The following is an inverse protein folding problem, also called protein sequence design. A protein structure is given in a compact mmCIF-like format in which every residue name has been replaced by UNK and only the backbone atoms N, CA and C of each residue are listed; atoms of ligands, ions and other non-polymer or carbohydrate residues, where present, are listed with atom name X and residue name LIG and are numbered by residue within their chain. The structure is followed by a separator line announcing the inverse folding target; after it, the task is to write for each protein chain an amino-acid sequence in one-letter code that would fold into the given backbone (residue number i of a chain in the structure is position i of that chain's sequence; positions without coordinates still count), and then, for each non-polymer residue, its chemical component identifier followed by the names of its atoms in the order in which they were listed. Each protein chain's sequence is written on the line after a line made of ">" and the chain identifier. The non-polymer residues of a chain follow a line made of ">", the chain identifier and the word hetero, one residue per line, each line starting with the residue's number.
data_IF_891464723230
#
_entry.id   IF_891464723230
#
_cell.length_a   1.000
_cell.length_b   1.000
_cell.length_c   1.000
_cell.angle_alpha   90.00
_cell.angle_beta   90.00
_cell.angle_gamma   90.00
#
_symmetry.space_group_name_H-M   'P 1'
#
loop_
_entity.id
_entity.type
_entity.pdbx_description
1 polymer ?
#
# COMPACT_ATOMS: atom_id res chain seq x y z
N UNK A 1 16.42 -30.78 10.72
CA UNK A 1 17.68 -29.92 11.33
C UNK A 1 17.18 -28.56 10.60
N UNK A 2 16.62 -27.53 11.07
CA UNK A 2 15.99 -26.54 10.34
C UNK A 2 16.45 -25.82 11.42
N UNK A 3 17.91 -25.28 11.43
CA UNK A 3 18.25 -24.50 12.35
C UNK A 3 18.90 -22.99 11.72
N UNK A 4 18.51 -22.61 11.53
CA UNK A 4 18.30 -20.82 11.56
C UNK A 4 17.42 -19.89 12.16
N UNK A 5 18.14 -19.89 13.61
CA UNK A 5 17.35 -18.71 14.48
C UNK A 5 17.40 -17.49 13.14
N UNK A 6 16.38 -17.03 12.76
CA UNK A 6 16.64 -15.46 12.15
C UNK A 6 16.37 -14.76 13.82
N UNK A 7 17.05 -14.03 13.63
CA UNK A 7 17.91 -13.05 14.77
C UNK A 7 16.64 -12.12 14.04
N UNK A 8 15.28 -11.89 14.64
CA UNK A 8 14.42 -10.62 14.72
C UNK A 8 14.39 -10.27 15.69
N UNK A 9 15.09 -8.88 16.75
CA UNK A 9 14.54 -8.04 18.09
C UNK A 9 13.40 -8.16 17.94
N UNK A 10 12.52 -8.37 19.00
CA UNK A 10 11.09 -8.20 18.99
C UNK A 10 10.34 -8.67 17.94
N UNK A 11 10.10 -10.30 17.85
CA UNK A 11 8.78 -10.75 17.33
C UNK A 11 7.70 -9.99 17.41
N UNK A 12 7.05 -8.95 16.57
CA UNK A 12 5.85 -8.35 16.44
C UNK A 12 4.78 -8.38 15.65
N UNK A 13 4.76 -10.11 15.56
CA UNK A 13 4.01 -10.83 14.21
C UNK A 13 2.70 -11.17 15.12
N UNK A 14 2.35 -11.05 16.11
CA UNK A 14 0.84 -11.19 16.76
C UNK A 14 0.51 -9.81 17.25
N UNK A 15 1.36 -8.71 17.35
CA UNK A 15 0.65 -6.92 17.27
C UNK A 15 0.44 -6.65 16.30
N UNK A 16 1.52 -6.92 14.98
CA UNK A 16 0.54 -6.80 14.14
C UNK A 16 -0.61 -7.11 13.39
N UNK A 17 -1.02 -8.89 13.84
CA UNK A 17 -1.41 -9.46 13.56
C UNK A 17 -2.96 -8.32 13.94
N UNK A 18 -2.96 -8.99 15.30
CA UNK A 18 -3.90 -8.34 16.51
C UNK A 18 -4.46 -6.95 15.42
N UNK A 19 -3.40 -5.89 15.31
CA UNK A 19 -3.45 -4.49 14.74
C UNK A 19 -4.19 -4.97 13.35
N UNK A 20 -4.55 -5.96 12.28
CA UNK A 20 -4.81 -5.80 11.16
C UNK A 20 -6.27 -6.18 11.65
N UNK A 21 -6.60 -7.19 12.80
CA UNK A 21 -7.93 -7.89 12.92
C UNK A 21 -8.67 -6.32 13.47
N UNK A 22 -7.81 -5.67 14.41
CA UNK A 22 -8.65 -4.18 14.63
C UNK A 22 -9.07 -3.41 13.11
N UNK A 23 -8.52 -3.22 12.26
CA UNK A 23 -8.71 -2.76 11.28
C UNK A 23 -9.98 -3.43 10.62
N UNK A 24 -10.29 -4.67 10.45
CA UNK A 24 -11.12 -5.33 10.04
C UNK A 24 -10.68 -6.12 8.69
N UNK A 25 -8.70 -6.09 8.21
CA UNK A 25 -8.49 -6.79 7.83
C UNK A 25 -8.44 -8.01 7.93
N UNK A 26 -8.38 -9.37 7.60
CA UNK A 26 -8.36 -10.71 7.23
C UNK A 26 -6.92 -10.65 6.41
N UNK A 27 -6.20 -11.91 6.94
CA UNK A 27 -5.42 -12.35 6.35
C UNK A 27 -5.06 -13.25 5.36
N UNK A 28 -5.27 -13.15 3.81
CA UNK A 28 -5.42 -14.47 3.11
C UNK A 28 -4.83 -15.52 2.56
N UNK A 29 -3.31 -15.58 3.32
CA UNK A 29 -2.88 -16.61 3.05
C UNK A 29 -3.00 -17.22 4.46
N UNK A 30 -3.43 -17.01 5.33
CA UNK A 30 -3.88 -18.17 6.58
C UNK A 30 -5.75 -18.38 6.07
N UNK A 31 -5.98 -18.76 4.68
CA UNK A 31 -6.96 -19.03 4.47
C UNK A 31 -8.48 -18.31 4.95
N UNK A 32 -7.91 -16.71 5.06
CA UNK A 32 -8.94 -16.22 5.75
C UNK A 32 -9.69 -15.62 4.18
N UNK A 33 -11.08 -15.52 4.44
CA UNK A 33 -11.82 -14.60 3.04
C UNK A 33 -11.60 -13.42 3.70
N UNK A 34 -11.42 -12.52 2.46
CA UNK A 34 -11.95 -10.79 3.00
C UNK A 34 -13.29 -10.87 3.48
N UNK A 35 -13.44 -9.94 4.20
CA UNK A 35 -14.49 -9.42 4.45
C UNK A 35 -15.09 -8.29 3.47
N UNK A 36 -16.39 -8.69 3.26
CA UNK A 36 -16.95 -7.70 1.59
C UNK A 36 -17.36 -6.59 2.82
N UNK A 37 -17.63 -5.73 3.81
CA UNK A 37 -17.42 -4.68 4.27
C UNK A 37 -15.83 -3.92 4.40
N UNK A 38 -14.79 -4.41 4.01
CA UNK A 38 -13.88 -3.65 4.16
C UNK A 38 -13.61 -2.69 3.28
N UNK A 39 -13.05 -1.71 4.48
CA UNK A 39 -12.80 -0.15 3.68
C UNK A 39 -10.92 -0.39 3.63
N UNK A 40 -11.15 -0.64 2.55
CA UNK A 40 -9.14 -0.76 1.92
C UNK A 40 -8.75 0.49 2.29
N UNK A 41 -9.74 1.26 1.83
CA UNK A 41 -8.51 2.95 1.99
C UNK A 41 -8.69 3.28 3.61
N UNK A 42 -9.43 3.18 4.71
CA UNK A 42 -9.42 3.23 6.27
C UNK A 42 -8.26 2.10 6.48
N UNK A 43 -8.06 1.37 5.75
CA UNK A 43 -6.93 0.42 6.46
C UNK A 43 -5.29 0.58 6.05
N UNK A 44 -5.31 1.37 4.94
CA UNK A 44 -3.79 1.88 4.07
C UNK A 44 -3.29 2.92 5.00
N UNK A 45 -4.42 3.87 5.15
CA UNK A 45 -4.46 5.18 5.72
C UNK A 45 -3.88 4.94 7.28
N UNK A 46 -4.54 4.12 7.98
CA UNK A 46 -4.18 3.77 9.02
C UNK A 46 -3.09 2.87 9.67
N UNK A 47 -2.76 1.65 8.29
CA UNK A 47 -1.23 1.41 8.23
C UNK A 47 -0.18 2.16 8.61
N UNK A 48 -0.53 3.31 7.40
CA UNK A 48 0.79 4.11 7.16
C UNK A 48 0.54 5.14 8.34
N UNK A 49 -0.46 5.43 8.92
CA UNK A 49 -0.15 6.45 10.39
C UNK A 49 0.34 5.17 11.11
N UNK A 50 0.56 4.17 11.49
CA UNK A 50 0.92 3.49 12.38
C UNK A 50 2.46 3.35 12.46
N UNK A 51 2.52 2.28 11.46
CA UNK A 51 4.08 2.03 10.83
C UNK A 51 4.64 2.91 9.90
N UNK A 52 4.21 4.24 9.08
CA UNK A 52 5.02 5.05 8.35
C UNK A 52 5.22 4.69 6.99
N UNK A 53 4.95 3.32 6.75
CA UNK A 53 4.84 2.60 5.64
C UNK A 53 3.97 2.95 4.76
N UNK A 54 4.00 3.10 3.58
CA UNK A 54 2.43 3.07 2.28
C UNK A 54 2.58 1.89 1.78
N UNK A 55 1.47 1.40 1.55
CA UNK A 55 0.71 0.16 0.87
C UNK A 55 0.93 0.69 -0.99
N UNK A 56 -0.26 1.01 -1.41
CA UNK A 56 -0.25 1.27 -2.85
C UNK A 56 0.50 2.69 -3.26
N UNK A 57 0.09 3.47 -2.22
CA UNK A 57 0.85 5.27 -2.16
C UNK A 57 1.82 5.18 -0.91
N UNK A 58 2.21 6.57 -0.35
CA UNK A 58 2.31 6.67 0.86
C UNK A 58 2.55 8.39 0.42
N UNK A 59 1.69 8.91 1.49
CA UNK A 59 1.30 10.48 2.14
C UNK A 59 2.55 11.05 2.53
N UNK A 60 3.15 12.41 2.31
CA UNK A 60 3.63 12.80 3.37
C UNK A 60 3.57 14.30 3.15
N UNK A 61 3.66 15.34 4.43
CA UNK A 61 3.49 16.79 4.65
C UNK A 61 4.83 17.52 4.16
N UNK A 62 4.56 18.39 3.43
CA UNK A 62 6.42 19.02 3.20
C UNK A 62 5.20 20.01 2.53
N UNK A 63 6.28 21.35 2.71
CA UNK A 63 6.62 22.69 2.56
C UNK A 63 6.13 23.01 0.87
N UNK A 64 5.16 23.65 0.44
CA UNK A 64 5.52 24.37 -0.70
C UNK A 64 6.05 24.93 -1.28
N UNK A 65 6.95 24.55 -1.96
CA UNK A 65 7.58 25.18 -3.10
C UNK A 65 7.45 26.52 -3.60
N UNK A 66 5.99 26.34 -4.03
CA UNK A 66 5.52 27.56 -5.00
C UNK A 66 4.82 28.69 -3.71
N UNK A 67 4.28 28.24 -2.60
CA UNK A 67 3.70 29.15 -1.41
C UNK A 67 4.63 28.63 -0.08
N UNK A 68 6.26 28.95 0.29
CA UNK A 68 6.84 28.25 1.64
C UNK A 68 5.65 28.14 2.59
N UNK A 69 4.57 29.16 2.93
CA UNK A 69 3.49 29.56 4.17
C UNK A 69 2.62 28.12 3.97
N UNK A 70 2.64 26.79 3.09
CA UNK A 70 1.79 26.23 2.96
C UNK A 70 2.65 25.05 3.40
N UNK A 71 1.19 23.94 3.78
CA UNK A 71 2.12 22.24 3.74
C UNK A 71 1.30 21.85 3.25
N UNK A 72 1.39 21.28 1.85
CA UNK A 72 0.48 20.45 1.41
C UNK A 72 0.89 18.62 1.44
N UNK A 73 -0.29 18.40 0.94
CA UNK A 73 -0.20 16.59 1.24
C UNK A 73 -0.06 16.13 0.15
N UNK A 74 1.07 15.08 0.00
CA UNK A 74 1.83 14.76 -1.25
C UNK A 74 1.69 12.65 -1.00
N UNK A 75 0.31 12.44 -1.82
CA UNK A 75 0.40 11.30 -1.99
C UNK A 75 1.27 10.83 -3.15
N UNK A 76 2.45 10.02 -2.95
CA UNK A 76 3.03 9.58 -4.16
C UNK A 76 3.06 8.09 -4.10
N UNK A 77 3.22 7.40 -5.26
CA UNK A 77 4.18 6.12 -5.46
C UNK A 77 4.71 5.47 -4.64
N UNK A 78 4.94 4.39 -3.86
CA UNK A 78 5.93 3.49 -2.85
C UNK A 78 6.81 3.69 -4.28
N UNK A 79 9.07 4.49 -3.23
CA UNK A 79 10.21 3.56 -3.71
C UNK A 79 9.80 2.03 -3.62
N UNK A 80 9.96 1.58 -4.01
CA UNK A 80 10.27 0.01 -4.50
C UNK A 80 9.37 -1.11 -5.57
N UNK A 81 10.40 -0.78 -6.93
CA UNK A 81 9.79 -1.44 -8.01
C UNK A 81 10.96 -2.52 -8.32
N UNK A 82 10.07 -3.86 -8.44
CA UNK A 82 11.05 -4.74 -8.99
C UNK A 82 10.58 -4.77 -10.38
N UNK A 83 11.95 -4.37 -11.00
CA UNK A 83 11.94 -3.80 -12.60
C UNK A 83 11.60 -4.91 -13.56
N UNK A 84 11.00 -5.46 -13.82
CA UNK A 84 10.52 -6.51 -15.21
C UNK A 84 11.45 -7.09 -16.08
N UNK A 85 12.77 -6.78 -15.54
CA UNK A 85 13.22 -7.22 -16.97
C UNK A 85 14.37 -8.66 -16.55
N UNK A 86 14.13 -9.18 -15.03
CA UNK A 86 14.61 -10.57 -14.83
C UNK A 86 13.99 -11.22 -13.67
N UNK A 87 13.71 -12.40 -14.58
CA UNK A 87 12.38 -13.75 -14.02
C UNK A 87 13.62 -14.08 -12.28
N UNK A 88 14.85 -14.12 -12.37
CA UNK A 88 15.28 -14.02 -11.36
C UNK A 88 15.00 -13.19 -10.19
N UNK A 89 14.95 -11.77 -10.42
CA UNK A 89 14.49 -10.91 -9.44
C UNK A 89 13.10 -11.04 -9.06
N UNK A 90 12.28 -11.55 -10.05
CA UNK A 90 10.70 -11.80 -9.90
C UNK A 90 10.65 -12.98 -8.34
N UNK A 91 11.55 -13.95 -8.86
CA UNK A 91 11.46 -15.62 -7.97
C UNK A 91 12.17 -14.96 -6.70
N UNK A 92 13.21 -14.27 -6.92
CA UNK A 92 14.48 -13.44 -5.47
C UNK A 92 13.07 -12.88 -4.73
N UNK A 93 12.28 -11.77 -5.40
CA UNK A 93 11.14 -11.27 -4.53
C UNK A 93 10.26 -11.70 -3.84
N UNK A 94 9.23 -12.81 -4.76
CA UNK A 94 8.45 -13.88 -4.61
C UNK A 94 9.05 -14.62 -3.22
N UNK A 95 10.14 -15.55 -3.18
CA UNK A 95 11.05 -15.98 -2.15
C UNK A 95 11.08 -15.39 -1.00
N UNK A 96 11.39 -13.98 -1.34
CA UNK A 96 12.06 -12.83 0.15
C UNK A 96 9.96 -12.83 0.69
N UNK A 97 9.05 -12.69 -0.05
CA UNK A 97 7.71 -12.48 0.34
C UNK A 97 7.13 -14.09 0.80
N UNK A 98 7.31 -14.78 0.55
CA UNK A 98 6.86 -16.31 0.80
C UNK A 98 7.98 -16.01 2.12
N UNK A 99 8.66 -16.11 2.47
CA UNK A 99 9.62 -16.13 3.48
C UNK A 99 9.09 -15.75 4.69
N UNK A 100 8.79 -14.11 4.45
CA UNK A 100 8.19 -13.62 5.40
C UNK A 100 6.85 -13.78 5.83
N UNK A 101 6.14 -14.18 4.65
CA UNK A 101 4.48 -14.79 5.51
C UNK A 101 4.94 -16.16 6.27
N UNK A 102 5.77 -17.20 5.74
CA UNK A 102 6.42 -18.32 6.58
C UNK A 102 7.28 -17.99 8.21
N UNK A 103 7.68 -16.80 8.43
CA UNK A 103 7.80 -16.58 8.85
C UNK A 103 6.79 -16.07 10.32
N UNK A 104 5.76 -15.45 9.64
CA UNK A 104 4.29 -14.74 10.27
C UNK A 104 3.91 -16.09 10.54
N UNK A 105 3.64 -16.95 9.84
CA UNK A 105 2.52 -18.02 10.18
C UNK A 105 3.46 -18.73 10.97
N UNK A 106 4.72 -19.07 10.88
CA UNK A 106 5.25 -20.02 12.36
C UNK A 106 5.12 -19.55 13.92
N UNK A 107 4.76 -18.10 13.78
CA UNK A 107 4.36 -17.63 15.29
C UNK A 107 2.81 -17.37 15.19
N UNK A 108 2.01 -17.58 14.09
CA UNK A 108 0.32 -17.10 14.80
C UNK A 108 -0.15 -18.61 14.48
N UNK A 109 0.46 -19.97 13.48
CA UNK A 109 -0.36 -20.76 12.58
C UNK A 109 -0.25 -22.17 13.67
N UNK A 110 -0.97 -22.91 14.56
CA UNK A 110 -0.72 -24.26 15.02
C UNK A 110 0.34 -25.45 13.51
N UNK A 111 -0.56 -25.11 12.46
CA UNK A 111 0.47 -26.05 11.50
C UNK A 111 0.62 -25.13 10.39
N UNK A 112 2.28 -24.29 10.38
CA UNK A 112 2.25 -23.00 9.10
C UNK A 112 2.90 -24.02 7.81
N UNK A 113 2.46 -25.79 7.73
CA UNK A 113 2.86 -26.57 6.81
C UNK A 113 1.38 -26.55 5.80
N UNK A 114 0.04 -26.66 6.49
CA UNK A 114 -0.80 -26.55 5.78
C UNK A 114 -1.53 -24.85 5.00
N UNK A 115 -0.35 -24.21 5.43
CA UNK A 115 -0.36 -23.00 4.47
C UNK A 115 0.11 -22.39 3.08
N UNK A 116 1.61 -23.59 3.24
CA UNK A 116 3.18 -23.07 2.53
C UNK A 116 2.14 -22.93 1.00
N UNK A 117 1.24 -23.71 0.34
CA UNK A 117 0.74 -23.81 -1.19
C UNK A 117 -0.45 -22.13 -1.32
N UNK A 118 -0.70 -21.95 -0.15
CA UNK A 118 -1.51 -20.53 -0.12
C UNK A 118 -0.39 -19.29 -0.08
N UNK A 119 1.33 -19.55 1.07
CA UNK A 119 1.95 -18.16 1.08
C UNK A 119 2.46 -18.23 0.02
N UNK A 120 2.92 -19.12 -0.56
CA UNK A 120 3.40 -19.03 -2.45
C UNK A 120 2.56 -18.26 -3.78
N UNK A 121 1.28 -18.87 -3.68
CA UNK A 121 0.58 -18.20 -4.09
C UNK A 121 0.09 -16.72 -4.26
N UNK A 122 -0.05 -16.45 -2.91
CA UNK A 122 -0.16 -15.32 -2.30
C UNK A 122 1.19 -14.17 -2.69
N UNK A 123 2.40 -15.01 -2.53
CA UNK A 123 3.57 -14.41 -2.90
C UNK A 123 3.96 -13.80 -4.12
N UNK A 124 3.19 -14.69 -5.06
CA UNK A 124 3.28 -14.88 -6.41
C UNK A 124 2.63 -13.32 -6.72
N UNK A 125 0.88 -13.47 -6.67
CA UNK A 125 0.17 -12.67 -6.98
C UNK A 125 0.30 -11.22 -6.49
N UNK A 126 1.39 -10.75 -5.19
CA UNK A 126 2.06 -9.68 -4.33
C UNK A 126 3.09 -9.43 -5.72
N UNK A 127 4.08 -10.21 -6.09
CA UNK A 127 5.20 -9.41 -6.57
C UNK A 127 4.34 -9.40 -8.46
N UNK A 128 3.44 -10.00 -8.91
CA UNK A 128 3.05 -9.40 -10.16
C UNK A 128 2.55 -8.59 -10.30
N UNK A 129 1.25 -8.07 -8.82
CA UNK A 129 0.93 -6.47 -8.69
C UNK A 129 2.25 -5.28 -8.54
N UNK A 130 2.81 -5.92 -7.58
CA UNK A 130 4.23 -4.98 -7.42
C UNK A 130 5.17 -4.24 -9.04
N UNK A 131 5.17 -5.39 -10.39
CA UNK A 131 5.34 -5.27 -11.67
C UNK A 131 4.13 -4.25 -12.19
N UNK A 132 2.44 -4.42 -11.62
CA UNK A 132 1.93 -3.47 -12.24
C UNK A 132 2.08 -1.90 -12.03
N UNK A 133 2.43 -1.83 -10.64
CA UNK A 133 2.44 -0.63 -9.90
C UNK A 133 3.61 -0.22 -10.24
N UNK A 134 4.83 -0.81 -10.99
CA UNK A 134 6.68 -0.39 -11.25
C UNK A 134 5.96 0.12 -12.36
N UNK A 135 5.15 -0.75 -13.48
CA UNK A 135 4.71 -0.31 -15.01
C UNK A 135 3.84 0.98 -14.92
N UNK A 136 3.65 1.07 -14.04
CA UNK A 136 2.50 2.53 -14.57
C UNK A 136 2.91 3.84 -13.79
N UNK A 137 4.08 3.50 -12.94
CA UNK A 137 5.22 4.52 -12.14
C UNK A 137 5.97 5.38 -13.19
N UNK A 138 5.98 6.41 -12.76
CA UNK A 138 7.09 7.22 -13.29
C UNK A 138 8.96 6.50 -13.32
N UNK A 139 8.99 6.40 -14.34
CA UNK A 139 10.65 6.28 -14.30
C UNK A 139 11.92 7.61 -13.55
N UNK A 140 12.24 7.16 -13.00
CA UNK A 140 13.93 7.90 -12.68
C UNK A 140 13.88 9.89 -13.13
N UNK A 141 13.99 9.73 -14.59
CA UNK A 141 13.91 10.72 -15.37
C UNK A 141 12.87 11.56 -15.07
N UNK A 142 11.40 11.10 -15.28
CA UNK A 142 10.37 11.92 -15.23
C UNK A 142 9.95 12.35 -13.78
N UNK A 143 10.53 11.59 -12.68
CA UNK A 143 10.78 11.93 -11.11
C UNK A 143 11.53 12.79 -10.93
N UNK A 144 12.83 13.20 -11.81
CA UNK A 144 13.08 14.37 -11.66
C UNK A 144 12.75 15.80 -12.06
N UNK A 145 11.79 15.75 -12.47
CA UNK A 145 10.96 17.03 -13.44
C UNK A 145 10.07 17.31 -12.26
N UNK A 146 10.56 18.07 -11.16
CA UNK A 146 9.86 18.69 -9.88
C UNK A 146 8.72 19.22 -10.32
N UNK A 147 8.63 19.90 -11.66
CA UNK A 147 7.78 21.31 -11.88
C UNK A 147 6.53 20.30 -12.18
N UNK A 148 6.42 19.17 -13.08
CA UNK A 148 5.42 18.26 -13.53
C UNK A 148 5.07 17.48 -12.49
N UNK A 149 5.66 17.02 -11.41
CA UNK A 149 5.00 16.51 -9.92
C UNK A 149 3.58 17.52 -9.22
N UNK A 150 4.28 18.53 -9.39
CA UNK A 150 3.32 19.53 -8.96
C UNK A 150 2.14 19.68 -9.70
N UNK A 151 0.88 19.22 -8.85
CA UNK A 151 0.22 18.79 -9.31
C UNK A 151 -1.31 19.07 -8.33
N UNK A 152 -1.72 20.15 -8.23
CA UNK A 152 -2.64 20.87 -6.82
C UNK A 152 -4.08 20.56 -7.07
N UNK A 153 -4.53 19.80 -6.37
CA UNK A 153 -6.11 19.06 -6.16
C UNK A 153 -6.85 19.65 -4.42
N UNK A 154 -7.95 19.95 -4.55
CA UNK A 154 -8.92 20.10 -3.19
C UNK A 154 -9.11 19.07 -3.32
N UNK A 155 -9.42 18.03 -2.01
CA UNK A 155 -10.48 17.00 -1.77
C UNK A 155 -11.45 16.77 -2.97
N UNK A 156 -12.49 17.43 -3.16
CA UNK A 156 -13.44 17.43 -4.01
C UNK A 156 -12.90 17.22 -5.26
N UNK A 157 -12.05 17.72 -5.97
CA UNK A 157 -11.03 17.71 -7.16
C UNK A 157 -11.04 16.69 -7.35
N UNK A 158 -10.25 15.67 -6.38
CA UNK A 158 -9.74 14.09 -6.34
C UNK A 158 -10.75 13.23 -6.55
N UNK A 159 -11.56 13.57 -5.51
CA UNK A 159 -13.05 12.50 -5.78
C UNK A 159 -14.02 12.35 -6.80
N UNK A 160 -13.86 13.76 -7.75
CA UNK A 160 -14.17 14.06 -9.05
C UNK A 160 -12.97 13.11 -9.96
N UNK A 161 -12.24 13.30 -9.78
CA UNK A 161 -10.81 13.12 -11.21
C UNK A 161 -10.34 11.49 -11.27
N UNK A 162 -10.45 10.53 -9.67
CA UNK A 162 -10.33 9.57 -9.19
C UNK A 162 -11.58 9.28 -8.62
N UNK A 163 -12.80 9.06 -9.15
CA UNK A 163 -13.94 8.32 -7.95
C UNK A 163 -13.67 7.28 -7.48
N UNK A 164 -12.54 6.19 -7.97
CA UNK A 164 -12.56 4.75 -7.70
C UNK A 164 -11.56 4.98 -5.93
N UNK A 165 -11.35 5.99 -5.75
CA UNK A 165 -10.24 6.13 -4.77
C UNK A 165 -10.92 6.70 -3.42
N UNK A 166 -11.24 5.99 -2.44
CA UNK A 166 -11.57 6.03 -1.31
C UNK A 166 -10.93 7.44 -0.38
N UNK A 167 -10.53 8.35 -0.84
CA UNK A 167 -9.49 9.43 -0.32
C UNK A 167 -9.93 10.28 0.34
N UNK A 168 -11.40 10.29 1.07
CA UNK A 168 -12.17 10.67 2.54
C UNK A 168 -11.69 9.56 3.51
N UNK A 169 -11.62 8.33 3.44
CA UNK A 169 -11.36 7.25 4.20
C UNK A 169 -9.59 6.92 4.60
N UNK A 170 -9.25 7.30 3.44
CA UNK A 170 -7.40 7.22 3.55
C UNK A 170 -7.48 8.19 3.78
N UNK A 171 -7.28 9.29 3.88
CA UNK A 171 -7.02 10.72 4.70
C UNK A 171 -7.61 10.91 6.20
N UNK A 172 -9.49 10.26 6.47
CA UNK A 172 -9.41 10.38 7.50
C UNK A 172 -8.85 9.89 8.53
N UNK A 173 -8.16 8.36 8.43
CA UNK A 173 -7.60 7.29 8.77
C UNK A 173 -5.80 8.03 9.04
N UNK A 174 -4.85 8.20 8.22
CA UNK A 174 -4.00 9.11 7.93
C UNK A 174 -4.16 9.75 8.77
N UNK A 175 -4.68 10.72 9.22
CA UNK A 175 -4.57 12.09 9.68
C UNK A 175 -5.13 12.07 11.64
N UNK A 176 -5.63 10.60 11.78
CA UNK A 176 -6.50 10.16 12.72
C UNK A 176 -7.55 11.08 13.15
N UNK A 177 -8.46 11.76 11.81
CA UNK A 177 -9.63 12.64 12.10
C UNK A 177 -10.62 11.72 12.14
N UNK A 178 -11.46 12.35 13.27
CA UNK A 178 -13.06 11.92 13.17
C UNK A 178 -13.79 12.05 12.09
N UNK A 179 -14.08 13.19 11.42
CA UNK A 179 -14.52 13.77 10.15
C UNK A 179 -13.57 14.89 9.46
N UNK A 180 -13.67 14.65 7.77
CA UNK A 180 -12.98 15.13 7.17
C UNK A 180 -14.00 16.29 6.62
N UNK A 181 -13.91 17.38 6.66
CA UNK A 181 -14.56 18.45 5.95
C UNK A 181 -13.23 18.84 4.84
N UNK A 182 -14.05 19.38 3.76
CA UNK A 182 -13.67 19.53 2.37
C UNK A 182 -12.78 20.81 2.59
N UNK A 183 -12.57 21.62 3.21
CA UNK A 183 -11.69 22.43 3.62
C UNK A 183 -10.07 21.75 4.63
N UNK A 184 -10.90 20.67 5.34
CA UNK A 184 -9.78 20.21 6.03
C UNK A 184 -8.18 19.69 6.12
N UNK A 185 -8.34 19.60 4.13
CA UNK A 185 -7.30 19.03 3.59
C UNK A 185 -6.07 19.88 3.64
N UNK A 186 -6.85 21.19 2.75
CA UNK A 186 -6.20 22.48 1.95
C UNK A 186 -5.50 21.55 1.01
N UNK A 187 -4.48 22.43 0.46
CA UNK A 187 -4.21 21.92 -0.77
C UNK A 187 -3.20 19.86 -0.45
N UNK A 188 -4.24 19.25 -1.68
CA UNK A 188 -3.34 17.89 -2.10
C UNK A 188 -2.49 17.87 -3.27
N UNK A 189 -1.10 17.88 -3.26
CA UNK A 189 -0.21 17.50 -4.47
C UNK A 189 -0.31 16.25 -5.15
N UNK A 190 -0.71 15.83 -6.02
CA UNK A 190 -0.73 14.23 -6.90
C UNK A 190 1.21 14.46 -7.69
N UNK A 191 1.68 13.80 -6.98
CA UNK A 191 3.34 13.61 -7.76
C UNK A 191 2.99 12.96 -8.86
N UNK A 192 2.60 11.84 -9.11
CA UNK A 192 2.23 11.24 -10.49
C UNK A 192 1.00 10.53 -10.80
N UNK A 193 0.54 12.21 -11.99
CA UNK A 193 -0.98 11.63 -11.83
C UNK A 193 -1.62 10.68 -13.09
N UNK A 194 -0.64 10.54 -13.86
CA UNK A 194 -0.76 9.04 -14.69
C UNK A 194 -1.07 7.69 -13.60
N UNK A 195 -0.05 7.63 -12.67
CA UNK A 195 -0.26 6.28 -11.87
C UNK A 195 -1.51 6.48 -10.74
N UNK A 196 -2.04 7.15 -10.73
CA UNK A 196 -3.56 7.57 -10.06
C UNK A 196 -4.85 7.37 -11.09
N UNK A 197 -4.29 7.58 -11.88
CA UNK A 197 -4.97 7.94 -13.42
C UNK A 197 -5.43 5.82 -13.77
N UNK A 198 -4.01 5.24 -13.73
CA UNK A 198 -3.96 4.27 -13.76
C UNK A 198 -4.87 3.16 -12.96
N UNK A 199 -4.29 3.90 -11.36
CA UNK A 199 -4.56 2.85 -9.87
C UNK A 199 -6.50 3.34 -10.27
N UNK A 200 -6.76 4.23 -10.36
CA UNK A 200 -8.15 4.71 -10.67
C UNK A 200 -9.23 3.75 -11.68
N UNK A 201 -8.67 3.56 -12.44
CA UNK A 201 -9.10 2.27 -13.85
C UNK A 201 -8.89 0.52 -13.27
N UNK A 202 -8.50 0.71 -12.57
CA UNK A 202 -7.86 -1.12 -12.32
C UNK A 202 -8.80 -1.16 -11.39
N UNK A 203 -9.07 -0.47 -10.15
CA UNK A 203 -10.10 -0.18 -9.13
C UNK A 203 -11.80 -0.25 -9.39
N UNK A 204 -12.21 0.47 -11.13
CA UNK A 204 -13.23 0.68 -11.81
C UNK A 204 -13.62 -0.94 -12.12
N UNK A 205 -12.92 -1.44 -12.61
CA UNK A 205 -12.71 -2.67 -13.38
C UNK A 205 -12.91 -3.78 -12.79
N UNK A 206 -12.56 -3.78 -11.44
CA UNK A 206 -12.39 -5.09 -10.12
C UNK A 206 -11.38 -5.87 -10.85
N UNK A 207 -10.18 -4.88 -10.79
CA UNK A 207 -8.69 -6.10 -11.34
C UNK A 207 -8.42 -6.15 -11.05
N UNK A 208 -8.56 -5.58 -9.09
CA UNK A 208 -7.46 -5.77 -8.30
C UNK A 208 -7.97 -6.79 -7.07
N UNK A 209 -7.52 -7.30 -7.09
CA UNK A 209 -8.79 -8.71 -6.00
C UNK A 209 -8.09 -7.97 -4.84
N UNK A 210 -9.15 -7.86 -3.93
CA UNK A 210 -8.90 -7.23 -2.60
C UNK A 210 -7.96 -8.49 -2.05
N UNK A 211 -7.60 -8.88 -1.99
CA UNK A 211 -6.54 -10.20 -1.92
C UNK A 211 -4.64 -9.57 -1.24
N UNK A 212 -5.10 -9.44 -2.30
CA UNK A 212 -3.59 -8.31 -2.75
C UNK A 212 -3.25 -7.15 -2.60
N UNK A 213 -4.40 -6.39 -2.13
CA UNK A 213 -4.32 -5.25 -1.09
C UNK A 213 -4.00 -5.22 -0.16
#
# INVERSE_FOLDING_TARGET
>A
MINKKLEFGQDASEDIYKYLQDLNVNVPFFNQTIKDDLDIFAALGAIQRTFGFGTLWRSFVNVDYKNISRNPKLPMTRDLYVLPHFVGFQNMRTDKINNAMLAFSMELADDPSELEGLMREAADEVVDFEIQIAKASWPKREMSKHTEQYNPHTLGSLERIYPNIGWRSYFRKLLGLKNLDEGALGTVIVTQPSYFAWLNSMLAAHRIEKRIL
#
